data_IF_898284562046
#
_entry.id   IF_898284562046
#
_cell.length_a   1.000
_cell.length_b   1.000
_cell.length_c   1.000
_cell.angle_alpha   90.00
_cell.angle_beta   90.00
_cell.angle_gamma   90.00
#
_symmetry.space_group_name_H-M   'P 1'
#
loop_
_entity.id
_entity.type
_entity.pdbx_description
1 polymer ?
#
# COMPACT_ATOMS: atom_id res chain seq x y z
N UNK A 1 -30.12 15.87 29.93
CA UNK A 1 -29.99 16.55 28.10
C UNK A 1 -28.74 15.86 27.88
N UNK A 2 -28.36 14.75 27.53
CA UNK A 2 -27.20 14.58 27.18
C UNK A 2 -26.77 15.08 25.63
N UNK A 3 -25.53 16.24 25.87
CA UNK A 3 -24.99 16.79 24.92
C UNK A 3 -24.34 15.37 23.80
N UNK A 4 -24.95 15.63 22.60
CA UNK A 4 -24.20 14.73 21.87
C UNK A 4 -23.24 15.63 20.87
N UNK A 5 -21.77 15.52 21.57
CA UNK A 5 -20.60 16.03 21.02
C UNK A 5 -20.46 15.63 19.39
N UNK A 6 -20.49 16.66 18.64
CA UNK A 6 -20.39 16.29 16.95
C UNK A 6 -18.87 16.64 16.75
N UNK A 7 -18.67 15.28 16.72
CA UNK A 7 -17.32 14.91 16.36
C UNK A 7 -16.61 15.70 14.83
N UNK A 8 -16.10 16.58 14.82
CA UNK A 8 -15.41 17.05 13.52
C UNK A 8 -14.92 16.10 12.93
N UNK A 9 -15.65 15.59 11.56
CA UNK A 9 -14.64 14.78 10.80
C UNK A 9 -13.25 15.58 10.26
N UNK A 10 -12.16 14.61 10.49
CA UNK A 10 -11.13 15.27 9.82
C UNK A 10 -10.63 15.76 9.07
N UNK A 11 -10.67 16.94 8.46
CA UNK A 11 -10.80 17.45 6.94
C UNK A 11 -9.58 17.18 6.36
N UNK A 12 -9.54 16.44 5.04
CA UNK A 12 -8.63 15.80 4.09
C UNK A 12 -7.85 17.11 3.52
N UNK A 13 -7.05 17.08 3.15
CA UNK A 13 -6.66 18.39 2.02
C UNK A 13 -6.83 18.08 0.58
N UNK A 14 -7.89 17.21 0.27
CA UNK A 14 -8.32 16.61 -1.09
C UNK A 14 -7.54 16.30 -1.35
N UNK A 15 -7.49 14.87 -1.08
CA UNK A 15 -6.66 13.49 -1.30
C UNK A 15 -6.83 13.35 -2.13
N UNK A 16 -5.77 13.18 -3.54
CA UNK A 16 -5.57 11.87 -4.51
C UNK A 16 -5.09 11.03 -4.35
N UNK A 17 -5.34 10.24 -5.80
CA UNK A 17 -4.07 8.91 -5.64
C UNK A 17 -3.56 8.95 -7.50
N UNK A 18 -3.15 8.12 -7.81
CA UNK A 18 -2.89 8.11 -9.07
C UNK A 18 -1.89 6.23 -9.02
N UNK A 19 -1.95 5.63 -9.96
CA UNK A 19 -0.60 4.31 -10.68
C UNK A 19 0.22 5.35 -10.10
N UNK A 20 1.54 4.31 -9.90
CA UNK A 20 2.82 5.19 -9.26
C UNK A 20 3.99 3.77 -10.75
N UNK A 21 3.85 4.41 -11.83
CA UNK A 21 4.94 3.81 -12.86
C UNK A 21 6.45 3.12 -12.66
N UNK A 22 7.17 3.08 -11.51
CA UNK A 22 8.46 3.38 -11.00
C UNK A 22 9.01 2.24 -10.28
N UNK A 23 8.18 1.22 -10.03
CA UNK A 23 7.95 0.10 -9.24
C UNK A 23 8.95 0.71 -7.79
N UNK A 24 10.14 -0.64 -7.55
CA UNK A 24 10.26 -0.02 -6.12
C UNK A 24 11.48 0.89 -5.96
N UNK A 25 12.25 0.85 -7.56
CA UNK A 25 13.38 2.03 -7.96
C UNK A 25 13.08 3.41 -8.28
N UNK A 26 11.83 3.55 -8.50
CA UNK A 26 11.37 4.95 -8.50
C UNK A 26 10.43 5.07 -7.14
N UNK A 27 10.33 4.36 -6.50
CA UNK A 27 9.55 4.22 -5.06
C UNK A 27 10.65 4.67 -4.02
N UNK A 28 11.87 3.91 -3.96
CA UNK A 28 13.11 4.07 -3.69
C UNK A 28 13.79 5.35 -3.23
N UNK A 29 13.62 5.98 -4.90
CA UNK A 29 14.53 7.55 -4.74
C UNK A 29 13.52 8.52 -4.65
N UNK A 30 12.18 8.41 -4.74
CA UNK A 30 11.51 9.47 -4.07
C UNK A 30 11.25 9.64 -2.49
N UNK A 31 11.42 8.28 -1.83
CA UNK A 31 11.68 8.08 -0.29
C UNK A 31 12.59 7.98 0.48
N UNK A 32 13.86 8.35 -0.13
CA UNK A 32 15.53 8.51 -0.25
C UNK A 32 15.52 6.97 0.76
N UNK A 33 15.65 5.84 -0.07
CA UNK A 33 15.63 4.47 -0.20
C UNK A 33 15.15 3.95 1.44
N UNK A 34 13.91 4.48 1.40
CA UNK A 34 12.71 4.39 2.40
C UNK A 34 13.32 4.77 3.67
N UNK A 35 13.70 5.91 4.04
CA UNK A 35 14.25 6.90 4.93
C UNK A 35 13.39 7.34 5.34
N UNK A 36 12.74 7.70 4.57
CA UNK A 36 11.30 8.73 5.03
C UNK A 36 10.01 8.12 4.61
N UNK A 37 10.11 6.72 5.15
CA UNK A 37 8.95 5.73 5.47
C UNK A 37 8.97 5.81 6.86
N UNK A 38 7.28 6.24 7.56
CA UNK A 38 6.80 6.31 9.32
C UNK A 38 6.56 5.09 9.97
N UNK A 39 5.77 4.29 8.61
CA UNK A 39 5.27 2.95 9.31
C UNK A 39 5.36 2.66 7.87
N UNK A 40 5.02 0.65 7.78
CA UNK A 40 5.15 -0.15 6.82
C UNK A 40 4.28 -1.22 7.50
N UNK A 41 2.67 -1.31 7.33
CA UNK A 41 1.91 -2.69 7.34
C UNK A 41 2.38 -3.41 5.76
N UNK A 42 2.58 -4.49 6.37
CA UNK A 42 2.46 -5.68 5.65
C UNK A 42 1.27 -7.07 6.01
N UNK A 43 1.04 -7.79 4.50
CA UNK A 43 0.70 -8.66 4.78
C UNK A 43 0.94 -9.80 3.42
N UNK A 44 1.51 -10.63 3.66
CA UNK A 44 2.53 -11.50 3.26
C UNK A 44 1.71 -12.99 3.52
N UNK A 45 2.33 -13.85 2.65
CA UNK A 45 2.69 -15.46 2.49
C UNK A 45 3.68 -15.52 3.35
N UNK A 46 3.75 -15.60 4.48
CA UNK A 46 4.81 -16.44 5.52
C UNK A 46 5.22 -18.16 4.98
N UNK A 47 5.62 -19.14 6.26
CA UNK A 47 5.72 -20.23 5.95
C UNK A 47 4.21 -20.88 7.02
N UNK A 48 3.30 -20.02 7.10
CA UNK A 48 2.77 -21.02 8.04
C UNK A 48 2.72 -21.17 9.48
N UNK A 49 3.66 -20.65 9.90
CA UNK A 49 3.62 -21.13 11.12
C UNK A 49 4.72 -22.10 11.64
N UNK A 50 5.54 -22.74 10.50
CA UNK A 50 6.49 -23.68 10.29
C UNK A 50 7.78 -23.49 10.96
N UNK A 51 8.05 -21.98 10.51
CA UNK A 51 9.58 -21.33 11.13
C UNK A 51 9.42 -20.39 11.31
N UNK A 52 8.75 -19.79 11.76
CA UNK A 52 8.40 -18.34 12.51
C UNK A 52 8.25 -17.04 11.61
N UNK A 53 7.84 -17.74 10.52
CA UNK A 53 7.50 -16.35 9.84
C UNK A 53 5.81 -15.93 9.98
N UNK A 54 5.56 -14.96 10.23
CA UNK A 54 4.52 -14.28 10.49
C UNK A 54 3.75 -13.71 9.09
N UNK A 55 2.75 -13.70 8.91
CA UNK A 55 1.84 -13.37 7.63
C UNK A 55 1.43 -11.94 7.99
N UNK A 56 1.43 -11.33 9.24
CA UNK A 56 1.20 -9.74 8.71
C UNK A 56 2.07 -9.00 9.62
N UNK A 57 2.48 -7.56 9.80
CA UNK A 57 3.61 -7.26 10.36
C UNK A 57 3.19 -6.13 10.31
N UNK A 58 4.16 -5.04 10.93
CA UNK A 58 3.99 -3.44 11.34
C UNK A 58 5.46 -3.12 11.36
N UNK A 59 6.06 -2.25 10.41
CA UNK A 59 7.59 -1.98 10.42
C UNK A 59 7.37 -0.45 10.70
N UNK A 60 8.70 0.20 11.27
CA UNK A 60 9.42 1.62 11.08
C UNK A 60 10.00 1.96 9.67
N UNK A 61 10.67 0.95 8.83
CA UNK A 61 11.03 1.38 7.68
C UNK A 61 11.53 0.02 6.93
N UNK A 62 11.28 0.11 5.54
CA UNK A 62 11.09 -0.67 4.07
C UNK A 62 11.13 -2.04 4.87
N UNK A 63 10.44 -2.52 5.37
CA UNK A 63 10.16 -3.61 6.22
C UNK A 63 12.07 -4.54 6.33
N UNK A 64 13.06 -3.77 6.93
CA UNK A 64 14.28 -3.69 6.95
C UNK A 64 14.00 -3.83 9.01
N UNK A 65 14.57 -4.72 9.36
CA UNK A 65 15.32 -5.11 10.76
C UNK A 65 13.86 -6.45 11.28
N UNK A 66 13.49 -5.78 12.38
CA UNK A 66 12.38 -7.08 13.07
C UNK A 66 10.98 -5.92 12.89
N UNK A 67 9.63 -6.53 12.83
CA UNK A 67 8.69 -6.12 12.88
C UNK A 67 8.12 -5.39 14.46
N UNK A 68 8.19 -4.28 14.32
CA UNK A 68 7.89 -3.83 15.51
C UNK A 68 6.01 -4.61 16.61
N UNK A 69 5.69 -5.24 15.44
CA UNK A 69 4.40 -6.26 15.96
C UNK A 69 4.10 -7.15 14.81
N UNK A 70 3.96 -8.28 15.38
CA UNK A 70 3.55 -8.77 14.12
C UNK A 70 2.59 -9.92 14.42
N UNK A 71 1.68 -10.88 13.50
CA UNK A 71 1.14 -11.52 14.01
C UNK A 71 0.48 -13.06 12.68
N UNK A 72 0.29 -13.92 13.06
CA UNK A 72 0.33 -15.40 12.17
C UNK A 72 -1.73 -14.59 11.67
N UNK A 73 -1.50 -15.48 10.49
CA UNK A 73 -3.07 -15.34 9.70
C UNK A 73 -3.21 -16.19 8.57
N UNK A 74 -4.26 -17.22 8.81
CA UNK A 74 -4.36 -18.19 8.05
C UNK A 74 -5.11 -17.84 6.71
N UNK A 75 -3.96 -17.50 5.63
CA UNK A 75 -4.47 -17.63 4.05
C UNK A 75 -4.42 -18.24 3.33
N UNK A 76 -6.06 -18.43 3.00
CA UNK A 76 -6.45 -19.25 1.77
C UNK A 76 -6.35 -18.88 0.76
N UNK A 77 -5.72 -19.76 -0.27
CA UNK A 77 -5.97 -19.49 -1.37
C UNK A 77 -7.11 -18.78 -2.46
N UNK A 78 -6.48 -17.66 -3.07
CA UNK A 78 -7.78 -17.11 -3.75
C UNK A 78 -8.95 -16.36 -2.89
N UNK A 79 -8.98 -16.54 -1.48
CA UNK A 79 -9.87 -15.97 -0.77
C UNK A 79 -9.84 -14.55 -0.57
N UNK A 80 -10.85 -13.74 -0.66
CA UNK A 80 -11.26 -12.52 -0.41
C UNK A 80 -11.13 -12.13 1.09
N UNK A 81 -9.93 -11.09 1.43
CA UNK A 81 -9.46 -11.24 3.21
C UNK A 81 -9.60 -9.51 2.43
N UNK A 82 -10.92 -8.89 4.20
CA UNK A 82 -10.67 -7.61 4.26
C UNK A 82 -9.61 -6.86 5.00
N UNK A 83 -9.68 -6.01 4.63
CA UNK A 83 -8.42 -5.42 5.44
C UNK A 83 -8.74 -4.26 5.73
N UNK A 84 -7.89 -2.99 7.14
CA UNK A 84 -7.94 -2.10 7.78
C UNK A 84 -6.81 -1.46 8.10
N UNK A 85 -6.34 -0.15 7.71
CA UNK A 85 -5.43 0.53 8.25
C UNK A 85 -5.88 1.66 9.47
N UNK A 86 -5.61 2.42 10.32
CA UNK A 86 -5.90 2.92 11.60
C UNK A 86 -4.66 3.85 11.51
N UNK A 87 -4.74 5.25 11.51
CA UNK A 87 -3.57 6.03 11.48
C UNK A 87 -4.56 7.05 12.81
N UNK A 88 -4.15 7.03 14.11
CA UNK A 88 -4.60 7.95 14.90
C UNK A 88 -4.41 9.60 14.99
N UNK A 89 -3.88 9.81 13.70
CA UNK A 89 -3.12 11.01 13.98
C UNK A 89 -2.02 11.89 14.70
N UNK A 90 -1.28 10.99 15.69
CA UNK A 90 -0.54 11.47 16.47
C UNK A 90 0.90 10.09 16.59
N UNK A 91 0.62 8.96 16.40
CA UNK A 91 2.08 7.89 16.69
C UNK A 91 1.47 6.78 16.32
N UNK A 92 0.24 6.11 16.71
CA UNK A 92 -0.47 5.25 16.51
C UNK A 92 -0.84 4.58 14.92
N UNK A 93 0.10 3.60 14.77
CA UNK A 93 -1.02 2.95 13.10
C UNK A 93 -1.45 1.66 13.74
N UNK A 94 -2.60 1.06 13.36
CA UNK A 94 -2.95 -0.38 13.61
C UNK A 94 -3.69 -0.84 12.54
N UNK A 95 -3.09 -2.10 11.99
CA UNK A 95 -3.49 -2.73 10.47
C UNK A 95 -3.64 -4.13 11.04
N UNK A 96 -5.15 -4.20 10.28
CA UNK A 96 -6.01 -5.63 10.55
C UNK A 96 -6.07 -6.07 9.07
N UNK A 97 -6.03 -7.16 9.14
CA UNK A 97 -6.51 -8.09 7.62
C UNK A 97 -7.52 -9.77 8.23
N UNK A 98 -8.17 -9.83 8.02
CA UNK A 98 -9.30 -10.75 8.26
C UNK A 98 -10.34 -10.99 9.78
N UNK A 99 -9.88 -10.12 10.53
CA UNK A 99 -9.30 -9.84 11.86
C UNK A 99 -8.69 -9.99 13.12
N UNK A 100 -7.81 -10.60 12.01
CA UNK A 100 -6.16 -10.56 12.69
C UNK A 100 -5.45 -8.99 12.83
N UNK A 101 -5.15 -8.49 14.23
CA UNK A 101 -4.78 -7.17 14.61
C UNK A 101 -3.63 -7.32 14.63
N UNK A 102 -2.61 -6.28 14.52
CA UNK A 102 -1.47 -5.15 14.85
C UNK A 102 -1.54 -4.03 14.91
N UNK A 103 -0.65 -3.99 15.95
CA UNK A 103 -0.72 -2.14 16.25
C UNK A 103 0.80 -1.94 17.07
N UNK A 104 0.78 -0.48 16.63
CA UNK A 104 2.72 -0.15 17.22
C UNK A 104 2.08 1.55 17.06
N UNK A 105 2.49 1.96 18.24
CA UNK A 105 2.29 3.30 18.90
C UNK A 105 3.32 4.05 19.10
N UNK A 106 4.15 3.70 18.43
CA UNK A 106 5.21 4.70 18.69
C UNK A 106 6.18 5.25 17.16
N UNK A 107 5.34 5.25 16.34
CA UNK A 107 5.39 5.83 14.55
C UNK A 107 5.84 7.36 15.22
N UNK A 108 6.90 7.56 14.47
CA UNK A 108 7.72 8.62 14.72
C UNK A 108 7.33 9.73 13.36
N UNK A 109 6.77 10.72 13.79
CA UNK A 109 6.91 12.17 12.87
C UNK A 109 5.58 11.93 12.28
N UNK A 110 5.52 13.25 10.82
CA UNK A 110 3.98 12.83 10.04
C UNK A 110 4.42 12.22 8.58
N UNK A 111 3.29 12.11 7.77
CA UNK A 111 3.45 11.36 6.25
C UNK A 111 2.72 12.13 5.31
N UNK A 112 2.76 12.63 4.24
CA UNK A 112 1.80 13.20 3.25
C UNK A 112 1.40 12.49 2.56
N UNK A 113 1.96 11.28 2.36
CA UNK A 113 2.04 10.11 1.28
C UNK A 113 1.48 8.92 1.65
N UNK A 114 0.86 8.26 1.24
CA UNK A 114 -0.04 6.67 1.42
C UNK A 114 0.56 5.83 -0.05
N UNK A 115 1.43 4.85 0.26
CA UNK A 115 1.75 3.76 -1.20
C UNK A 115 1.28 2.17 -0.84
N UNK A 116 0.54 2.04 -1.45
CA UNK A 116 0.81 0.46 -1.59
C UNK A 116 0.90 -0.18 -2.62
N UNK A 117 1.88 -1.00 -1.85
CA UNK A 117 2.71 -2.25 -3.49
C UNK A 117 1.95 -3.13 -3.33
N UNK A 118 2.02 -3.77 -4.26
CA UNK A 118 1.54 -5.56 -4.80
C UNK A 118 2.89 -6.33 -5.00
N UNK A 119 2.82 -7.18 -4.73
CA UNK A 119 4.30 -8.06 -5.33
C UNK A 119 3.36 -9.54 -5.59
N UNK A 120 3.82 -9.88 -6.84
CA UNK A 120 3.33 -11.11 -6.94
C UNK A 120 4.60 -12.03 -6.67
N UNK A 121 4.48 -13.58 -6.48
CA UNK A 121 5.40 -14.50 -7.20
C UNK A 121 5.00 -15.31 -8.04
N UNK A 122 5.93 -15.85 -8.66
CA UNK A 122 5.83 -16.73 -9.90
C UNK A 122 4.64 -17.70 -9.69
N UNK A 123 4.06 -17.64 -10.85
CA UNK A 123 2.22 -17.82 -11.63
C UNK A 123 1.46 -17.92 -10.01
N UNK A 124 1.50 -16.55 -9.57
CA UNK A 124 0.73 -16.08 -8.52
C UNK A 124 0.39 -14.80 -8.81
N UNK A 125 -0.86 -14.65 -8.27
CA UNK A 125 -1.55 -13.06 -8.38
C UNK A 125 -1.90 -12.28 -7.03
N UNK A 126 -1.75 -11.13 -6.60
CA UNK A 126 -2.41 -10.24 -5.54
C UNK A 126 -2.86 -9.17 -6.18
N UNK A 127 -4.76 -9.55 -5.70
CA UNK A 127 -5.17 -8.14 -6.08
C UNK A 127 -5.71 -7.49 -4.77
N UNK A 128 -5.25 -6.28 -4.88
CA UNK A 128 -5.85 -5.44 -3.58
C UNK A 128 -7.86 -4.31 -4.07
N UNK A 129 -8.36 -4.36 -3.50
CA UNK A 129 -9.52 -3.75 -4.58
C UNK A 129 -10.31 -2.94 -3.31
N UNK A 130 -11.34 -2.09 -3.83
CA UNK A 130 -12.04 -1.80 -2.87
C UNK A 130 -11.69 -0.64 -1.76
N UNK A 131 -10.83 0.27 -2.46
CA UNK A 131 -9.70 0.74 -1.91
C UNK A 131 -10.48 2.33 -1.12
N UNK A 132 -10.60 2.19 -0.02
CA UNK A 132 -11.55 3.36 0.45
C UNK A 132 -10.86 4.30 1.62
N UNK A 133 -10.66 5.83 0.98
CA UNK A 133 -10.25 6.35 2.71
C UNK A 133 -11.15 6.89 3.28
N UNK A 134 -11.62 6.20 4.16
CA UNK A 134 -12.96 6.99 4.71
C UNK A 134 -13.23 7.91 5.12
N UNK A 135 -14.43 8.66 4.75
CA UNK A 135 -14.85 10.33 4.67
C UNK A 135 -14.63 10.75 3.86
N UNK A 136 -13.20 10.63 2.52
CA UNK A 136 -12.45 11.21 2.03
C UNK A 136 -13.67 11.67 0.28
N UNK A 137 -14.16 10.87 0.43
CA UNK A 137 -15.13 10.62 -1.02
C UNK A 137 -14.30 10.37 -2.13
N UNK A 138 -13.11 10.26 -1.82
CA UNK A 138 -12.41 9.16 -3.07
C UNK A 138 -12.22 8.08 -3.61
N UNK A 139 -12.63 7.66 -4.82
CA UNK A 139 -12.95 6.81 -5.72
C UNK A 139 -11.87 6.25 -5.79
N UNK A 140 -11.08 5.10 -5.07
CA UNK A 140 -9.63 4.68 -5.12
C UNK A 140 -9.67 3.46 -6.42
N UNK A 141 -8.28 3.60 -7.23
CA UNK A 141 -9.07 2.44 -8.38
C UNK A 141 -8.14 1.34 -7.54
N UNK A 142 -8.48 -0.35 -8.03
CA UNK A 142 -7.86 -1.21 -7.44
C UNK A 142 -6.34 -1.63 -8.16
N UNK A 143 -5.29 -2.40 -7.42
CA UNK A 143 -4.08 -2.92 -7.60
C UNK A 143 -3.87 -4.13 -7.91
N UNK A 144 -3.32 -4.41 -8.59
CA UNK A 144 -3.30 -5.99 -9.43
C UNK A 144 -1.68 -6.27 -9.88
N UNK A 145 -1.18 -7.24 -8.99
CA UNK A 145 0.14 -7.82 -10.21
C UNK A 145 0.39 -9.36 -9.95
N UNK A 146 0.39 -9.52 -10.91
CA UNK A 146 0.57 -10.73 -11.35
C UNK A 146 1.80 -11.50 -12.34
N UNK A 147 2.12 -12.35 -12.02
CA UNK A 147 3.54 -13.17 -13.13
C UNK A 147 4.25 -13.79 -12.59
N UNK A 148 6.10 -12.88 -12.24
CA UNK A 148 6.42 -13.42 -12.20
C UNK A 148 7.84 -12.90 -11.35
N UNK A 149 7.27 -12.16 -10.19
CA UNK A 149 7.80 -11.32 -9.25
C UNK A 149 7.75 -9.63 -9.61
N UNK A 150 6.18 -9.48 -10.30
CA UNK A 150 5.92 -8.34 -10.86
C UNK A 150 5.65 -7.22 -9.62
N UNK A 151 5.64 -5.93 -9.95
CA UNK A 151 5.62 -5.29 -8.15
C UNK A 151 4.79 -3.66 -9.16
N UNK A 152 3.77 -3.36 -8.46
CA UNK A 152 2.79 -2.38 -8.77
C UNK A 152 3.07 -1.64 -7.51
N UNK A 153 2.44 -0.09 -7.95
CA UNK A 153 1.82 0.47 -6.96
C UNK A 153 0.90 1.42 -7.23
N UNK A 154 0.23 2.17 -6.01
CA UNK A 154 -0.57 2.76 -5.99
C UNK A 154 -0.52 4.10 -4.82
N UNK A 155 -0.44 5.23 -5.32
CA UNK A 155 -0.12 6.15 -4.61
C UNK A 155 -1.12 7.01 -4.05
N UNK A 156 -1.72 7.93 -2.85
CA UNK A 156 -2.47 8.26 -2.37
C UNK A 156 -1.54 9.37 -1.88
N UNK A 157 -2.29 11.00 -1.94
CA UNK A 157 -1.28 12.03 -1.31
C UNK A 157 -2.34 13.03 -1.04
N UNK A 158 -2.13 13.66 0.14
CA UNK A 158 -2.74 14.80 0.73
C UNK A 158 -1.83 15.98 0.03
N UNK A 159 -2.01 16.10 -1.06
CA UNK A 159 -1.70 17.26 -1.49
C UNK A 159 -0.34 18.18 -1.13
N UNK A 160 0.34 17.18 -0.39
CA UNK A 160 1.85 18.31 0.14
C UNK A 160 1.28 18.19 2.34
N UNK A 161 0.45 18.04 2.24
CA UNK A 161 -0.73 18.55 3.62
C UNK A 161 -0.37 16.89 4.37
N UNK A 162 0.32 16.88 5.74
CA UNK A 162 0.41 16.13 6.47
C UNK A 162 -1.62 15.27 6.66
N UNK A 163 -1.11 13.89 6.38
CA UNK A 163 -2.78 13.15 6.65
C UNK A 163 -2.94 13.38 7.68
N UNK A 164 -4.08 13.84 8.17
CA UNK A 164 -4.94 13.92 10.10
C UNK A 164 -5.15 12.10 9.71
N UNK A 165 -5.44 12.22 11.75
CA UNK A 165 -6.30 10.51 12.16
C UNK A 165 -7.34 10.21 10.61
N UNK A 166 -6.77 9.02 10.23
CA UNK A 166 -7.73 8.34 8.54
C UNK A 166 -7.73 6.59 9.35
N UNK A 167 -8.83 5.93 8.41
CA UNK A 167 -9.09 4.69 8.10
C UNK A 167 -8.90 4.51 6.82
N UNK A 168 -8.32 3.73 6.34
CA UNK A 168 -8.03 3.22 4.72
C UNK A 168 -8.52 1.45 4.77
N UNK A 169 -9.47 1.57 3.77
CA UNK A 169 -10.29 -0.33 3.99
C UNK A 169 -10.13 -0.54 2.56
N UNK A 170 -9.98 -2.15 2.68
CA UNK A 170 -10.08 -2.51 1.27
C UNK A 170 -10.41 -4.02 1.48
N UNK A 171 -9.84 -4.88 0.07
CA UNK A 171 -10.05 -6.09 0.15
C UNK A 171 -8.68 -6.63 -0.60
N UNK A 172 -7.85 -8.13 0.13
CA UNK A 172 -7.20 -8.24 -0.79
C UNK A 172 -7.19 -9.64 -0.43
N UNK A 173 -6.83 -10.18 -1.86
CA UNK A 173 -7.10 -11.43 -2.60
C UNK A 173 -5.51 -11.49 -3.39
N UNK A 174 -4.90 -13.28 -2.14
CA UNK A 174 -3.63 -13.46 -2.94
C UNK A 174 -3.89 -15.03 -3.12
N UNK A 175 -3.65 -15.36 -4.83
CA UNK A 175 -3.70 -16.31 -5.22
C UNK A 175 -2.46 -16.73 -5.78
N UNK A 176 -2.31 -18.45 -5.79
CA UNK A 176 -1.15 -18.95 -6.42
C UNK A 176 -1.55 -20.29 -6.89
N UNK A 177 -0.73 -20.91 -8.37
CA UNK A 177 -0.95 -21.76 -8.66
C UNK A 177 0.10 -22.86 -8.00
N UNK A 178 -0.14 -24.07 -7.87
CA UNK A 178 0.83 -25.14 -7.51
C UNK A 178 1.43 -24.46 -5.65
N UNK A 179 2.63 -24.91 -5.87
CA UNK A 179 3.26 -24.28 -4.46
C UNK A 179 2.78 -23.58 -3.64
N UNK A 180 2.75 -23.20 -2.13
CA UNK A 180 2.61 -22.01 -1.98
C UNK A 180 3.85 -21.42 -1.96
N UNK A 181 3.98 -19.86 -2.30
CA UNK A 181 4.77 -19.35 -1.81
C UNK A 181 5.14 -18.97 -0.67
N UNK A 182 6.35 -18.42 -0.08
CA UNK A 182 6.97 -18.15 0.68
C UNK A 182 7.83 -16.41 1.44
N UNK A 183 7.85 -16.42 2.11
CA UNK A 183 8.96 -15.06 2.44
C UNK A 183 9.14 -13.80 1.49
N UNK A 184 7.65 -13.40 1.66
CA UNK A 184 7.11 -12.11 1.18
C UNK A 184 7.31 -12.17 -0.28
N UNK A 185 7.50 -13.59 -1.02
CA UNK A 185 7.39 -13.32 -2.44
C UNK A 185 6.00 -13.24 -2.91
N UNK A 186 4.77 -13.56 -2.16
CA UNK A 186 3.41 -13.07 -2.62
C UNK A 186 3.25 -12.26 -1.21
N UNK A 187 3.00 -10.99 -1.43
CA UNK A 187 2.65 -9.89 -0.50
C UNK A 187 1.97 -8.77 -1.30
N UNK A 188 1.45 -7.61 0.23
CA UNK A 188 1.06 -6.40 0.70
C UNK A 188 1.69 -5.40 1.19
N UNK A 189 2.12 -4.04 0.36
CA UNK A 189 2.39 -3.34 2.09
C UNK A 189 1.50 -1.89 1.73
N UNK A 190 1.31 -1.69 2.86
CA UNK A 190 0.97 0.05 2.51
C UNK A 190 2.01 0.63 3.38
N UNK A 191 2.61 1.85 2.90
CA UNK A 191 3.49 2.76 3.86
C UNK A 191 3.07 3.99 3.44
N UNK A 192 3.38 4.16 5.00
CA UNK A 192 3.07 5.83 5.23
C UNK A 192 4.39 6.59 5.12
N UNK A 193 4.47 7.19 3.91
CA UNK A 193 5.88 8.01 3.80
C UNK A 193 5.77 9.39 3.78
N UNK A 194 6.91 10.05 3.63
CA UNK A 194 7.41 11.62 2.95
C UNK A 194 7.78 11.31 1.87
N UNK A 195 7.54 12.02 0.90
CA UNK A 195 8.52 11.95 -0.63
C UNK A 195 9.03 13.13 -0.53
N UNK A 196 10.56 13.04 -1.60
CA UNK A 196 11.27 14.15 -1.63
C UNK A 196 10.18 14.84 -2.91
N UNK A 197 9.85 16.31 -3.03
CA UNK A 197 9.45 16.77 -3.81
C UNK A 197 10.16 16.77 -5.11
N UNK A 198 9.63 16.41 -6.32
CA UNK A 198 10.47 16.70 -7.52
C UNK A 198 10.76 18.08 -7.85
N UNK A 199 12.18 18.37 -7.93
CA UNK A 199 12.65 19.61 -8.46
C UNK A 199 11.98 20.54 -8.68
N UNK A 200 11.44 21.65 -8.26
CA UNK A 200 10.56 22.37 -8.79
C UNK A 200 10.48 22.93 -10.37
N UNK A 201 9.25 22.30 -10.72
CA UNK A 201 9.63 23.02 -12.30
C UNK A 201 10.08 21.63 -13.09
N UNK A 202 8.78 20.35 -14.01
CA UNK A 202 9.38 20.21 -15.23
C UNK A 202 7.89 19.34 -14.69
N UNK A 203 6.49 20.16 -15.09
CA UNK A 203 5.41 18.52 -16.00
C UNK A 203 5.86 18.47 -16.93
N UNK A 204 6.54 16.92 -17.01
CA UNK A 204 6.48 16.17 -18.25
C UNK A 204 5.29 15.42 -18.52
N UNK A 205 4.84 16.27 -19.28
CA UNK A 205 3.47 16.26 -19.98
C UNK A 205 3.30 15.06 -21.15
N UNK A 206 3.12 13.60 -20.62
CA UNK A 206 2.85 12.58 -21.39
C UNK A 206 2.55 13.16 -23.17
N UNK A 207 3.42 13.26 -23.49
CA UNK A 207 3.10 13.23 -25.31
C UNK A 207 2.03 12.25 -25.77
N UNK A 208 1.14 11.74 -25.39
CA UNK A 208 0.56 10.88 -26.30
C UNK A 208 0.64 11.32 -27.88
N UNK A 209 1.49 10.59 -28.17
CA UNK A 209 1.78 10.37 -29.95
C UNK A 209 1.14 9.67 -30.27
N UNK A 210 -0.18 9.17 -30.24
CA UNK A 210 -1.06 8.24 -31.64
C UNK A 210 -1.04 8.85 -32.72
N UNK A 211 -0.01 8.38 -33.65
CA UNK A 211 -0.45 8.65 -34.94
C UNK A 211 0.18 7.37 -35.99
N UNK A 212 -0.26 6.42 -36.39
CA UNK A 212 -0.94 6.11 -37.49
C UNK A 212 -0.11 5.94 -38.62
N UNK A 213 0.69 5.11 -39.07
CA UNK A 213 1.38 4.36 -40.13
C UNK A 213 1.15 3.29 -40.77
N UNK A 214 0.29 2.97 -41.40
CA UNK A 214 -0.16 1.83 -42.29
C UNK A 214 1.07 1.37 -42.91
N UNK A 215 1.72 -0.25 -42.81
CA UNK A 215 1.44 -0.89 -43.84
C UNK A 215 1.41 -0.41 -45.53
N UNK A 216 3.11 -0.65 -46.06
CA UNK A 216 3.25 -1.13 -47.56
C UNK A 216 4.36 -1.97 -47.92
N UNK A 217 3.45 -3.31 -48.11
CA UNK A 217 4.24 -4.09 -48.87
C UNK A 217 4.73 -3.94 -50.21
N UNK A 218 6.10 -4.29 -51.05
CA UNK A 218 6.14 -4.72 -52.61
C UNK A 218 7.80 -4.47 -52.41
N UNK A 219 8.96 -5.34 -52.84
CA UNK A 219 8.40 -6.72 -53.65
C UNK A 219 9.25 -7.94 -53.14
#
# INVERSE_FOLDING_TARGET
MAAVAALATPAFAAPSWSYFAGGDAAFLAISNNGMLERAVAEGRIGDAGTNQTWEIALWERGGVGAPKDQDNLTITNGTVMPWTLTWDGVNTVSYTVNGVLVSWNQVAGNFTDIFIRSRSATDSMVVVQSIDLVGSGLAIGDLSSSGNGDVDYLRIQNMGMDFPALTLTGNLTLSWTGARPSNSQLATQIKLTNVIPAPGGVALGLVALGAGARRRRRR
#
